data_IF_746998715825
#
_entry.id   IF_746998715825
#
_cell.length_a   1.000
_cell.length_b   1.000
_cell.length_c   1.000
_cell.angle_alpha   90.00
_cell.angle_beta   90.00
_cell.angle_gamma   90.00
#
_symmetry.space_group_name_H-M   'P 1'
#
loop_
_entity.id
_entity.type
_entity.pdbx_description
1 polymer ?
#
# COMPACT_ATOMS: atom_id res chain seq x y z
N UNK A 1 14.48 1.76 9.16
CA UNK A 1 13.00 1.50 10.00
C UNK A 1 11.71 1.58 9.36
N UNK A 2 10.47 1.49 9.87
CA UNK A 2 9.44 1.04 9.16
C UNK A 2 8.51 2.58 8.84
N UNK A 3 9.62 3.66 9.38
CA UNK A 3 9.20 4.70 8.25
C UNK A 3 9.84 4.78 6.80
N UNK A 4 11.34 4.17 6.67
CA UNK A 4 11.73 4.06 5.49
C UNK A 4 11.44 3.02 4.69
N UNK A 5 10.80 2.19 4.82
CA UNK A 5 9.98 1.25 4.08
C UNK A 5 8.76 1.85 3.85
N UNK A 6 8.13 2.68 4.43
CA UNK A 6 7.02 3.45 4.11
C UNK A 6 7.05 4.63 2.82
N UNK A 7 8.46 5.21 3.21
CA UNK A 7 8.92 5.99 2.12
C UNK A 7 9.62 5.70 0.68
N UNK A 8 10.29 4.27 1.00
CA UNK A 8 10.39 3.45 0.09
C UNK A 8 9.14 2.99 -1.00
N UNK A 9 8.28 2.72 0.10
CA UNK A 9 6.90 1.55 -0.90
C UNK A 9 6.24 3.31 -1.60
N UNK A 10 6.57 4.60 -1.58
CA UNK A 10 5.83 5.27 -1.69
C UNK A 10 6.56 5.90 -3.30
N UNK A 11 7.58 5.70 -3.42
CA UNK A 11 8.84 5.52 -4.18
C UNK A 11 8.41 5.05 -5.33
N UNK A 12 8.21 3.62 -5.03
CA UNK A 12 7.95 2.69 -5.43
C UNK A 12 6.50 2.93 -6.39
N UNK A 13 5.92 3.74 -5.88
CA UNK A 13 4.29 3.56 -6.10
C UNK A 13 4.57 4.38 -7.42
N UNK A 14 4.94 5.64 -7.32
CA UNK A 14 5.72 6.63 -7.99
C UNK A 14 5.97 6.09 -9.42
N UNK A 15 6.80 4.91 -8.77
CA UNK A 15 7.85 4.56 -10.30
C UNK A 15 6.78 3.67 -11.26
N UNK A 16 5.74 2.51 -10.61
CA UNK A 16 5.15 2.02 -11.33
C UNK A 16 3.97 2.77 -11.44
N UNK A 17 3.86 3.42 -11.22
CA UNK A 17 2.14 4.33 -11.87
C UNK A 17 2.43 5.60 -12.52
N UNK A 18 3.83 6.43 -12.39
CA UNK A 18 3.76 7.97 -12.26
C UNK A 18 2.80 8.96 -11.73
N UNK A 19 2.44 8.09 -10.76
CA UNK A 19 1.48 9.23 -9.47
C UNK A 19 2.18 8.91 -7.79
N UNK A 20 2.09 9.93 -7.05
CA UNK A 20 1.91 9.53 -6.01
C UNK A 20 1.40 8.74 -5.41
N UNK A 21 1.53 7.79 -3.98
CA UNK A 21 0.31 7.34 -3.40
C UNK A 21 -1.20 7.89 -2.89
N UNK A 22 -0.78 9.12 -2.50
CA UNK A 22 -1.66 10.77 -2.11
C UNK A 22 -0.94 11.92 -3.21
N UNK A 23 -2.38 12.27 -3.72
CA UNK A 23 -2.09 13.73 -3.92
C UNK A 23 -2.75 14.64 -3.76
N UNK A 24 -2.89 15.84 -2.44
CA UNK A 24 -3.63 16.59 -2.35
C UNK A 24 -2.56 18.00 -2.74
N UNK A 25 -4.11 18.89 -3.21
CA UNK A 25 -3.84 20.14 -3.71
C UNK A 25 -2.81 20.97 -3.01
N UNK A 26 -2.75 20.82 -1.35
CA UNK A 26 -1.66 21.08 -0.39
C UNK A 26 -0.98 20.17 0.46
N UNK A 27 -0.09 20.87 0.84
CA UNK A 27 0.67 19.94 2.19
C UNK A 27 -0.14 19.26 3.04
N UNK A 28 -0.92 20.48 3.87
CA UNK A 28 -2.23 19.83 4.82
C UNK A 28 -3.40 18.53 4.29
N UNK A 29 -3.62 19.04 2.70
CA UNK A 29 -4.55 17.87 2.50
C UNK A 29 -4.23 16.54 2.32
N UNK A 30 -2.93 16.44 1.47
CA UNK A 30 -1.78 15.48 1.04
C UNK A 30 -1.46 14.89 2.53
N UNK A 31 -1.30 15.19 3.46
CA UNK A 31 -1.29 14.44 5.04
C UNK A 31 -2.61 13.93 5.55
N UNK A 32 -3.60 14.91 5.13
CA UNK A 32 -4.78 14.15 5.92
C UNK A 32 -5.40 12.75 4.73
N UNK A 33 -5.01 12.91 3.62
CA UNK A 33 -5.20 11.80 2.66
C UNK A 33 -4.39 10.58 3.32
N UNK A 34 -2.96 10.99 3.18
CA UNK A 34 -2.38 9.91 4.38
C UNK A 34 -2.50 9.67 5.23
N UNK A 35 -3.49 10.17 6.23
CA UNK A 35 -3.47 9.55 7.39
C UNK A 35 -4.86 9.00 7.23
N UNK A 36 -5.81 9.41 6.33
CA UNK A 36 -7.26 8.76 6.48
C UNK A 36 -7.82 8.35 5.41
N UNK A 37 -6.84 8.15 4.15
CA UNK A 37 -7.56 7.60 2.68
C UNK A 37 -5.84 6.34 2.82
N UNK A 38 -6.56 4.83 1.92
CA UNK A 38 -6.06 3.53 1.63
C UNK A 38 -4.76 4.23 0.20
N UNK A 39 -4.08 4.20 0.03
CA UNK A 39 -3.57 3.92 -1.55
C UNK A 39 -4.51 3.15 -2.40
N UNK A 40 -4.78 3.65 -3.73
CA UNK A 40 -5.29 3.43 -4.71
C UNK A 40 -4.52 1.83 -5.41
N UNK A 41 -4.78 1.54 -5.53
CA UNK A 41 -3.87 0.00 -6.12
C UNK A 41 -3.10 0.21 -7.31
N UNK A 42 -2.20 0.05 -7.62
CA UNK A 42 -1.77 0.37 -8.71
C UNK A 42 -1.78 0.06 -9.79
N UNK A 43 -2.46 -1.29 -9.65
CA UNK A 43 -3.14 -1.80 -10.91
C UNK A 43 -4.44 -1.01 -11.45
N UNK A 44 -4.89 0.04 -10.95
CA UNK A 44 -6.05 0.70 -11.13
C UNK A 44 -5.14 1.92 -12.35
N UNK A 45 -4.04 2.27 -11.94
CA UNK A 45 -3.52 3.10 -12.98
C UNK A 45 -2.68 2.93 -14.02
N UNK A 46 -2.05 1.09 -14.09
CA UNK A 46 -1.73 0.64 -14.65
C UNK A 46 -2.06 -0.90 -15.06
N UNK A 47 -3.21 -1.23 -15.49
CA UNK A 47 -3.35 -3.16 -15.73
C UNK A 47 -2.27 -3.97 -15.83
N UNK A 48 -1.38 -3.44 -16.59
CA UNK A 48 0.17 -4.82 -16.68
C UNK A 48 0.63 -4.58 -15.46
N UNK A 49 0.94 -3.74 -14.87
CA UNK A 49 1.73 -3.94 -13.17
C UNK A 49 0.92 -5.53 -12.82
N UNK A 50 2.12 -5.90 -12.65
CA UNK A 50 2.24 -7.80 -12.13
C UNK A 50 1.80 -7.55 -10.60
N UNK A 51 0.91 -8.25 -10.11
CA UNK A 51 0.06 -8.66 -8.96
C UNK A 51 0.98 -8.27 -7.92
N UNK A 52 2.11 -9.22 -8.04
CA UNK A 52 3.10 -9.66 -7.05
C UNK A 52 3.74 -8.43 -6.34
N UNK A 53 4.36 -7.20 -7.55
CA UNK A 53 4.94 -6.10 -7.16
C UNK A 53 4.00 -5.37 -6.46
N UNK A 54 2.79 -5.36 -7.08
CA UNK A 54 1.74 -4.30 -6.64
C UNK A 54 1.42 -4.78 -5.01
N UNK A 55 1.36 -6.08 -4.83
CA UNK A 55 1.09 -6.58 -3.29
C UNK A 55 1.94 -6.11 -2.60
N UNK A 56 3.50 -6.37 -2.88
CA UNK A 56 4.78 -5.80 -2.08
C UNK A 56 4.62 -4.14 -1.80
N UNK A 57 4.45 -3.25 -3.06
CA UNK A 57 4.08 -1.86 -2.82
C UNK A 57 3.13 -1.35 -2.02
N UNK A 58 2.06 -2.39 -2.49
CA UNK A 58 0.60 -1.93 -0.97
C UNK A 58 0.95 -2.56 0.17
N UNK A 59 1.91 -3.19 0.59
CA UNK A 59 2.20 -3.62 1.80
C UNK A 59 3.27 -2.47 2.43
N UNK A 60 4.09 -1.87 1.73
CA UNK A 60 5.23 -0.62 2.04
C UNK A 60 4.13 0.24 2.94
N UNK A 61 3.37 1.00 2.00
CA UNK A 61 2.07 1.72 2.68
C UNK A 61 0.70 1.36 3.20
N UNK A 62 1.11 0.12 3.96
CA UNK A 62 0.33 0.05 4.82
C UNK A 62 0.22 0.99 6.33
N UNK A 63 -0.84 1.23 6.83
CA UNK A 63 -1.07 2.84 7.88
C UNK A 63 -0.60 1.97 9.22
N UNK A 64 -0.94 0.92 9.39
CA UNK A 64 -0.14 -0.11 10.74
C UNK A 64 1.36 -0.11 10.04
N UNK A 65 1.97 0.48 11.57
CA UNK A 65 3.62 -0.14 11.25
C UNK A 65 4.11 -1.20 11.25
N UNK A 66 3.31 -1.83 11.86
CA UNK A 66 3.10 -3.40 12.03
C UNK A 66 3.03 -4.27 11.24
N UNK A 67 2.25 -3.57 10.13
CA UNK A 67 1.90 -5.08 9.00
C UNK A 67 2.80 -4.56 8.01
N UNK A 68 3.86 -3.46 8.09
CA UNK A 68 4.71 -3.05 7.17
C UNK A 68 5.71 -4.48 6.87
N UNK A 69 6.78 -4.34 6.26
CA UNK A 69 7.75 -4.99 6.44
C UNK A 69 8.51 -4.72 7.86
N UNK A 70 9.34 -5.42 8.55
CA UNK A 70 9.81 -5.28 9.78
C UNK A 70 11.03 -4.84 9.32
N UNK A 71 11.76 -5.10 8.18
CA UNK A 71 12.85 -4.37 7.68
C UNK A 71 13.17 -3.60 6.36
N UNK A 72 14.02 -3.12 5.65
CA UNK A 72 14.22 -2.96 4.64
C UNK A 72 14.50 -3.99 4.18
N UNK A 73 15.07 -5.00 4.47
CA UNK A 73 16.09 -6.33 4.08
C UNK A 73 14.86 -7.06 3.30
N UNK A 74 13.93 -7.48 4.89
CA UNK A 74 12.58 -8.05 4.24
C UNK A 74 11.82 -7.51 3.14
N UNK A 75 11.92 -6.41 2.87
CA UNK A 75 11.35 -5.91 1.34
C UNK A 75 12.26 -5.98 0.28
N UNK A 76 13.51 -5.92 0.59
CA UNK A 76 14.42 -6.68 -0.80
C UNK A 76 14.43 -8.42 -1.01
N UNK A 77 14.46 -8.59 -0.10
CA UNK A 77 14.26 -10.33 -0.25
C UNK A 77 12.67 -10.58 -1.39
N UNK A 78 11.60 -10.18 -0.56
CA UNK A 78 10.00 -10.25 -1.50
C UNK A 78 10.78 -9.53 -2.73
N UNK A 79 11.41 -8.72 -3.01
CA UNK A 79 11.03 -7.73 -4.39
C UNK A 79 12.40 -9.03 -5.31
N UNK A 80 13.75 -9.82 -4.38
CA UNK A 80 14.13 -10.59 -5.16
C UNK A 80 13.37 -11.54 -5.81
N UNK A 81 12.69 -12.04 -4.73
CA UNK A 81 11.88 -13.03 -4.95
C UNK A 81 10.84 -13.51 -6.25
N UNK A 82 10.31 -11.72 -6.33
CA UNK A 82 9.32 -11.39 -7.34
C UNK A 82 10.27 -11.27 -8.87
N UNK A 83 11.63 -10.93 -9.01
CA UNK A 83 11.90 -10.93 -9.87
C UNK A 83 12.59 -12.34 -10.31
N UNK A 84 13.07 -13.41 -9.24
CA UNK A 84 13.57 -14.55 -9.95
C UNK A 84 11.59 -15.42 -9.92
N UNK A 85 10.88 -14.41 -10.48
CA UNK A 85 9.59 -15.26 -10.68
C UNK A 85 9.05 -16.53 -9.23
N UNK A 86 9.72 -16.39 -8.15
CA UNK A 86 9.35 -16.90 -6.78
C UNK A 86 8.29 -16.55 -6.31
N UNK A 87 7.30 -17.29 -5.39
CA UNK A 87 6.41 -16.85 -4.86
C UNK A 87 7.00 -16.20 -3.56
N UNK A 88 6.34 -14.43 -3.47
CA UNK A 88 6.60 -13.40 -2.49
C UNK A 88 6.15 -14.16 -1.04
N UNK A 89 6.51 -13.57 0.23
CA UNK A 89 6.17 -13.99 1.37
C UNK A 89 5.25 -12.69 1.91
N UNK A 90 4.65 -11.61 0.93
CA UNK A 90 3.88 -10.46 1.11
C UNK A 90 2.56 -10.79 1.34
N UNK A 91 1.56 -11.49 2.18
CA UNK A 91 0.38 -12.18 1.84
C UNK A 91 -0.18 -10.91 1.39
N UNK A 92 -1.38 -11.06 0.31
CA UNK A 92 -2.28 -9.85 0.00
C UNK A 92 -3.32 -9.63 1.49
N UNK A 93 -2.83 -8.31 2.09
CA UNK A 93 -4.34 -8.27 2.79
C UNK A 93 -5.83 -8.11 1.99
N UNK A 94 -6.15 -9.54 2.64
CA UNK A 94 -7.43 -10.11 2.11
C UNK A 94 -8.94 -9.17 2.37
N UNK A 95 -9.38 -9.26 1.47
CA UNK A 95 -10.90 -8.62 1.34
C UNK A 95 -11.71 -8.36 2.77
N UNK A 96 -11.60 -9.43 3.28
CA UNK A 96 -11.80 -8.50 4.99
C UNK A 96 -11.11 -7.95 5.99
N UNK A 97 -10.12 -7.63 5.24
CA UNK A 97 -9.46 -6.53 6.07
C UNK A 97 -9.79 -5.11 5.33
N UNK A 98 -9.74 -5.65 4.38
CA UNK A 98 -10.27 -4.10 3.63
C UNK A 98 -11.55 -3.66 4.03
N UNK A 99 -12.91 -4.79 3.97
CA UNK A 99 -14.29 -4.57 5.18
C UNK A 99 -13.97 -3.94 5.87
N UNK A 100 -13.30 -4.82 7.01
CA UNK A 100 -13.20 -4.05 8.05
C UNK A 100 -12.49 -2.52 8.47
N UNK A 101 -11.06 -2.24 7.71
CA UNK A 101 -10.87 -1.11 7.49
C UNK A 101 -11.81 0.20 6.65
N UNK A 102 -12.96 -0.06 5.92
CA UNK A 102 -14.05 0.49 5.20
C UNK A 102 -14.94 0.85 6.23
N UNK A 103 -15.33 -0.39 7.34
CA UNK A 103 -16.79 -0.13 8.30
C UNK A 103 -16.16 0.69 8.95
N UNK A 104 -14.67 0.70 9.87
CA UNK A 104 -13.96 1.44 10.97
C UNK A 104 -13.74 2.63 10.17
N UNK A 105 -13.93 3.14 9.14
CA UNK A 105 -13.66 4.88 8.42
C UNK A 105 -14.54 5.60 8.20
N UNK A 106 -16.03 4.49 8.38
CA UNK A 106 -17.52 5.17 7.32
C UNK A 106 -18.83 4.11 8.51
N UNK A 107 -18.55 5.18 9.89
CA UNK A 107 -19.13 3.88 10.87
C UNK A 107 -20.73 4.42 10.60
N UNK A 108 -21.17 6.13 9.89
CA UNK A 108 -22.19 5.99 9.76
C UNK A 108 -23.01 5.40 8.93
N UNK A 109 -22.50 5.10 7.27
CA UNK A 109 -22.60 4.24 6.19
C UNK A 109 -22.93 3.44 6.69
N UNK A 110 -21.67 2.56 7.18
CA UNK A 110 -22.38 1.37 7.76
C UNK A 110 -23.06 0.72 8.92
N UNK A 111 -24.21 1.91 9.73
CA UNK A 111 -25.26 1.37 10.03
C UNK A 111 -26.46 1.54 9.33
N UNK A 112 -26.46 2.11 8.29
CA UNK A 112 -27.30 2.01 6.89
C UNK A 112 -27.52 0.84 5.95
N UNK A 113 -26.95 -0.47 6.15
CA UNK A 113 -26.96 -1.30 5.39
C UNK A 113 -27.12 -2.47 6.20
#
# INVERSE_FOLDING_TARGET
SATDVYGLGAVLYQLLTGHPPFAGGTTYKTIKLLLETEPRSPRLWNPKIDRDVSTICLKCLEKDPRRRYFSALALAEDLERWLKHEPIQARRTGVVARGKKWLQRNPTVAAMV
#
